data_IF_693055165028
#
_entry.id   IF_693055165028
#
_cell.length_a   1.000
_cell.length_b   1.000
_cell.length_c   1.000
_cell.angle_alpha   90.00
_cell.angle_beta   90.00
_cell.angle_gamma   90.00
#
_symmetry.space_group_name_H-M   'P 1'
#
loop_
_entity.id
_entity.type
_entity.pdbx_description
1 polymer ?
#
# COMPACT_ATOMS: atom_id res chain seq x y z
N UNK A 1 -18.11 7.43 59.55
CA UNK A 1 -18.92 7.12 58.04
C UNK A 1 -18.39 8.67 57.12
N UNK A 2 -18.09 7.22 56.12
CA UNK A 2 -17.66 6.79 55.37
C UNK A 2 -16.88 7.05 54.28
N UNK A 3 -15.82 6.34 53.73
CA UNK A 3 -14.92 5.86 53.24
C UNK A 3 -15.49 5.56 51.46
N UNK A 4 -14.63 6.73 50.67
CA UNK A 4 -15.10 6.49 49.27
C UNK A 4 -13.72 6.58 48.30
N UNK A 5 -12.89 5.16 48.51
CA UNK A 5 -11.80 4.85 47.36
C UNK A 5 -12.37 4.43 46.27
N UNK A 6 -12.23 5.43 44.99
CA UNK A 6 -12.54 4.29 43.96
C UNK A 6 -10.88 4.20 42.88
N UNK A 7 -10.75 3.14 43.27
CA UNK A 7 -9.84 2.51 42.66
C UNK A 7 -9.76 1.83 41.07
N UNK A 8 -9.18 2.85 39.93
CA UNK A 8 -9.68 2.72 38.61
C UNK A 8 -8.76 1.35 38.69
N UNK A 9 -9.04 0.60 38.39
CA UNK A 9 -8.24 -0.64 38.20
C UNK A 9 -7.57 -0.84 36.52
N UNK A 10 -6.38 -0.47 36.21
CA UNK A 10 -5.65 -0.66 35.18
C UNK A 10 -6.20 -2.51 34.46
N UNK A 11 -7.27 -2.31 33.48
CA UNK A 11 -7.18 -3.30 32.68
C UNK A 11 -6.26 -3.40 31.94
N UNK A 12 -5.49 -4.88 32.24
CA UNK A 12 -4.59 -5.34 31.14
C UNK A 12 -5.23 -5.06 29.89
N UNK A 13 -4.73 -4.67 29.12
CA UNK A 13 -4.96 -5.08 27.32
C UNK A 13 -4.33 -6.41 26.83
N UNK A 14 -4.77 -7.66 26.78
CA UNK A 14 -3.85 -8.88 26.40
C UNK A 14 -3.92 -8.41 24.79
N UNK A 15 -3.20 -8.10 23.98
CA UNK A 15 -2.91 -8.59 22.84
C UNK A 15 -2.98 -9.72 22.47
N UNK A 16 -4.13 -9.90 21.64
CA UNK A 16 -4.04 -11.47 21.08
C UNK A 16 -3.39 -11.11 19.77
N UNK A 17 -2.42 -11.66 20.10
CA UNK A 17 -1.41 -12.31 18.51
C UNK A 17 -1.77 -13.15 18.09
N UNK A 18 -3.14 -13.19 17.33
CA UNK A 18 -3.85 -14.22 16.45
C UNK A 18 -2.89 -14.57 15.40
N UNK A 19 -1.78 -15.26 15.08
CA UNK A 19 -0.89 -15.80 14.18
C UNK A 19 -1.46 -16.81 13.52
N UNK A 20 -2.66 -16.86 12.66
CA UNK A 20 -3.17 -17.79 11.92
C UNK A 20 -2.28 -18.27 10.46
N UNK A 21 -1.13 -18.87 10.27
CA UNK A 21 -0.46 -19.40 9.84
C UNK A 21 -1.13 -20.14 8.89
N UNK A 22 -2.06 -20.05 8.08
CA UNK A 22 -2.59 -21.27 7.49
C UNK A 22 -1.63 -21.42 5.88
N UNK A 23 -0.78 -21.79 5.83
CA UNK A 23 -0.03 -22.29 4.54
C UNK A 23 -0.86 -23.44 3.65
N UNK A 24 -1.68 -22.64 2.84
CA UNK A 24 -2.46 -23.49 1.90
C UNK A 24 -1.47 -23.24 0.46
N UNK A 25 -0.80 -25.03 0.67
CA UNK A 25 -0.03 -24.74 -0.25
C UNK A 25 -1.29 -25.20 -1.46
N UNK A 26 -1.54 -24.34 -2.42
CA UNK A 26 -2.40 -24.44 -3.43
C UNK A 26 -1.55 -24.62 -4.24
N UNK A 27 -1.00 -25.84 -4.47
CA UNK A 27 -0.54 -26.61 -5.64
C UNK A 27 -1.14 -26.37 -6.78
N UNK A 28 -0.42 -25.26 -7.93
CA UNK A 28 -1.18 -24.98 -9.37
C UNK A 28 -0.20 -26.58 -10.06
N UNK A 29 -1.53 -27.89 -9.74
CA UNK A 29 -1.12 -28.27 -11.12
C UNK A 29 -0.92 -27.60 -12.65
N UNK A 30 0.06 -27.75 -13.08
CA UNK A 30 0.13 -27.44 -14.82
C UNK A 30 -0.80 -28.54 -15.23
N UNK A 31 -1.91 -28.46 -15.25
CA UNK A 31 -2.74 -29.05 -16.16
C UNK A 31 -2.52 -28.43 -17.50
N UNK A 32 -1.68 -29.05 -18.77
CA UNK A 32 -1.97 -29.00 -20.14
C UNK A 32 -3.15 -28.71 -20.08
N UNK A 33 -3.88 -27.25 -20.41
CA UNK A 33 -5.07 -26.55 -21.22
C UNK A 33 -4.80 -27.37 -22.41
N UNK A 34 -5.70 -28.56 -22.59
CA UNK A 34 -5.76 -29.04 -23.70
C UNK A 34 -6.50 -27.67 -25.25
N UNK A 35 -7.19 -27.02 -24.64
CA UNK A 35 -7.81 -26.14 -25.11
C UNK A 35 -6.95 -24.76 -25.54
N UNK A 36 -5.78 -24.89 -25.11
CA UNK A 36 -4.62 -23.66 -25.91
C UNK A 36 -3.81 -24.84 -27.00
N UNK A 37 -4.36 -26.14 -27.68
CA UNK A 37 -4.18 -26.48 -28.61
C UNK A 37 -5.18 -26.65 -29.44
N UNK A 38 -6.24 -26.40 -29.35
CA UNK A 38 -7.36 -26.49 -30.06
C UNK A 38 -8.44 -25.14 -30.04
N UNK A 39 -8.08 -24.85 -31.58
CA UNK A 39 -9.04 -23.26 -31.24
C UNK A 39 -10.25 -23.42 -31.50
N UNK A 40 -11.30 -23.00 -30.74
CA UNK A 40 -12.58 -23.39 -30.92
C UNK A 40 -13.54 -23.16 -29.75
N UNK A 41 -14.61 -22.50 -29.69
CA UNK A 41 -15.55 -22.17 -28.99
C UNK A 41 -15.90 -21.05 -27.54
N UNK A 42 -14.59 -20.09 -28.05
CA UNK A 42 -14.49 -18.66 -26.95
C UNK A 42 -14.67 -17.58 -27.70
N UNK A 43 -15.12 -16.39 -26.82
CA UNK A 43 -15.22 -14.64 -27.54
C UNK A 43 -14.05 -14.34 -28.17
N UNK A 44 -13.65 -13.98 -28.85
CA UNK A 44 -12.36 -13.42 -29.72
C UNK A 44 -11.37 -12.77 -28.85
N UNK A 45 -10.15 -12.89 -28.50
CA UNK A 45 -9.20 -11.79 -28.22
C UNK A 45 -9.74 -10.08 -28.28
N UNK A 46 -9.05 -9.81 -27.65
CA UNK A 46 -9.25 -7.94 -27.30
C UNK A 46 -7.85 -7.53 -28.30
N UNK A 47 -8.48 -7.76 -29.57
CA UNK A 47 -7.70 -7.14 -30.62
C UNK A 47 -8.48 -5.45 -30.84
N UNK A 48 -7.03 -4.39 -30.77
CA UNK A 48 -6.93 -3.09 -30.55
C UNK A 48 -6.54 -2.44 -32.18
N UNK A 49 -7.62 -1.96 -32.37
CA UNK A 49 -7.62 -1.21 -34.03
C UNK A 49 -7.15 0.02 -33.72
N UNK A 50 -5.74 -0.11 -34.55
CA UNK A 50 -5.04 1.34 -34.53
C UNK A 50 -5.12 2.64 -35.28
N UNK A 51 -4.93 3.27 -35.56
CA UNK A 51 -5.08 4.30 -36.91
C UNK A 51 -3.65 3.64 -37.41
N UNK A 52 -4.33 3.60 -39.01
CA UNK A 52 -3.25 3.23 -40.02
C UNK A 52 -3.05 4.18 -41.19
N UNK A 53 -3.56 5.63 -40.99
CA UNK A 53 -3.54 6.85 -42.09
C UNK A 53 -2.03 7.29 -41.60
N UNK A 54 -1.96 8.24 -42.65
CA UNK A 54 -0.89 9.12 -42.15
C UNK A 54 -0.52 9.99 -41.13
N UNK A 55 0.39 9.89 -40.10
CA UNK A 55 0.66 10.26 -39.08
C UNK A 55 1.40 11.81 -39.14
N UNK A 56 0.82 12.53 -38.66
CA UNK A 56 0.75 14.17 -38.85
C UNK A 56 2.08 14.51 -37.76
N UNK A 57 2.33 13.94 -37.10
CA UNK A 57 3.82 13.79 -36.22
C UNK A 57 3.87 12.39 -35.43
N UNK A 58 5.40 12.43 -35.43
CA UNK A 58 6.04 10.46 -35.05
C UNK A 58 6.89 11.25 -34.21
N UNK A 59 6.51 10.58 -32.45
CA UNK A 59 6.83 10.68 -31.18
C UNK A 59 7.67 9.55 -31.19
N UNK A 60 9.11 9.52 -30.65
CA UNK A 60 9.97 8.33 -30.10
C UNK A 60 9.17 7.51 -28.74
N UNK A 61 9.47 6.26 -29.20
CA UNK A 61 9.14 5.46 -27.98
C UNK A 61 9.60 5.59 -26.59
N UNK A 62 10.80 6.57 -26.10
CA UNK A 62 10.91 7.33 -25.05
C UNK A 62 10.12 8.45 -24.79
N UNK A 63 9.88 9.69 -25.63
CA UNK A 63 9.12 10.52 -25.52
C UNK A 63 7.69 10.35 -25.12
N UNK A 64 7.49 8.63 -25.94
CA UNK A 64 6.13 8.78 -25.23
C UNK A 64 5.79 8.28 -23.79
N UNK A 65 6.91 7.35 -23.07
CA UNK A 65 7.23 7.21 -21.93
C UNK A 65 7.57 8.64 -21.11
N UNK A 66 8.33 9.36 -21.50
CA UNK A 66 8.33 10.73 -20.94
C UNK A 66 6.91 11.08 -20.55
N UNK A 67 5.80 11.34 -21.24
CA UNK A 67 4.25 11.83 -20.68
C UNK A 67 4.04 11.20 -19.72
N UNK A 68 3.98 10.09 -19.95
CA UNK A 68 4.40 9.03 -18.60
C UNK A 68 4.81 9.35 -17.61
N UNK A 69 5.54 9.61 -17.35
CA UNK A 69 6.72 9.34 -16.02
C UNK A 69 6.49 11.03 -15.57
N UNK A 70 6.16 11.95 -16.59
CA UNK A 70 5.96 13.67 -16.12
C UNK A 70 4.51 13.26 -15.09
N UNK A 71 3.42 12.15 -15.79
CA UNK A 71 2.23 12.37 -14.37
C UNK A 71 2.68 11.61 -13.39
N UNK A 72 3.93 11.31 -12.79
CA UNK A 72 4.61 10.53 -11.38
C UNK A 72 3.86 10.91 -10.53
N UNK A 73 4.13 12.57 -10.82
CA UNK A 73 3.70 13.90 -9.29
C UNK A 73 2.54 13.39 -8.59
N UNK A 74 1.51 12.86 -9.27
CA UNK A 74 0.40 12.89 -8.60
C UNK A 74 0.76 12.13 -7.78
N UNK A 75 1.24 10.59 -8.08
CA UNK A 75 1.40 9.65 -6.99
C UNK A 75 2.08 10.16 -5.73
N UNK A 76 3.31 10.91 -5.85
CA UNK A 76 4.18 11.52 -4.96
C UNK A 76 4.29 12.06 -4.06
N UNK A 77 2.52 12.84 -3.91
CA UNK A 77 2.03 14.05 -3.45
C UNK A 77 1.71 13.49 -2.14
N UNK A 78 1.29 12.14 -1.76
CA UNK A 78 0.18 11.78 -0.44
C UNK A 78 0.77 11.35 0.53
N UNK A 79 0.30 12.39 1.51
CA UNK A 79 0.46 12.27 3.26
C UNK A 79 -0.83 12.92 2.86
N UNK A 80 -1.94 13.42 2.83
CA UNK A 80 -3.48 13.68 2.79
C UNK A 80 -4.12 13.38 1.86
N UNK A 81 -5.07 11.80 2.38
CA UNK A 81 -6.32 11.68 1.38
C UNK A 81 -6.90 12.61 0.86
N UNK A 82 -7.34 11.75 -0.24
CA UNK A 82 -8.11 12.63 -1.33
C UNK A 82 -7.42 12.25 -2.74
N UNK A 83 -7.96 12.94 -3.87
CA UNK A 83 -7.08 12.99 -5.15
C UNK A 83 -6.68 14.10 -5.38
N UNK A 84 -5.20 13.72 -6.07
CA UNK A 84 -4.37 15.00 -6.74
C UNK A 84 -4.29 14.70 -8.26
N UNK A 85 -4.30 15.30 -8.91
CA UNK A 85 -4.51 15.24 -10.11
C UNK A 85 -3.16 15.99 -10.82
N UNK A 86 -2.51 15.21 -11.64
CA UNK A 86 -1.28 16.07 -13.05
C UNK A 86 -1.52 15.90 -14.07
N UNK A 87 -0.78 16.37 -14.68
CA UNK A 87 -1.07 16.96 -16.20
C UNK A 87 -1.62 18.01 -17.19
N UNK A 88 -2.17 17.52 -18.02
CA UNK A 88 -3.19 18.54 -18.59
C UNK A 88 -4.44 18.16 -19.14
N UNK A 89 -5.20 18.78 -18.43
CA UNK A 89 -7.30 18.17 -18.71
C UNK A 89 -7.36 18.12 -20.45
N UNK A 90 -6.71 19.05 -21.30
CA UNK A 90 -6.74 18.83 -22.90
C UNK A 90 -6.34 17.79 -23.73
N UNK A 91 -4.99 17.51 -23.19
CA UNK A 91 -4.70 15.42 -23.34
C UNK A 91 -4.18 14.67 -22.39
N UNK A 92 -3.01 14.46 -21.62
CA UNK A 92 -3.89 13.48 -20.87
C UNK A 92 -3.19 14.25 -19.22
N UNK A 93 -3.92 13.60 -18.47
CA UNK A 93 -4.10 13.57 -16.62
C UNK A 93 -4.51 12.56 -15.73
N UNK A 94 -3.60 12.29 -15.22
CA UNK A 94 -3.90 11.56 -13.94
C UNK A 94 -4.11 11.87 -12.20
N UNK A 95 -5.13 11.05 -12.17
CA UNK A 95 -5.74 11.74 -10.97
C UNK A 95 -5.44 10.31 -10.31
N UNK A 96 -4.73 10.58 -9.27
CA UNK A 96 -4.19 9.67 -8.11
C UNK A 96 -5.46 9.86 -6.64
N UNK A 97 -6.32 8.66 -6.72
CA UNK A 97 -7.55 8.86 -5.64
C UNK A 97 -7.14 7.50 -4.95
N UNK A 98 -6.82 7.99 -3.43
CA UNK A 98 -6.84 7.47 -2.22
C UNK A 98 -7.21 7.79 -1.07
N UNK A 99 -8.13 6.85 -0.83
CA UNK A 99 -8.95 7.49 0.48
C UNK A 99 -8.42 6.15 2.10
N UNK A 100 -7.61 6.36 2.81
CA UNK A 100 -7.30 5.42 4.17
C UNK A 100 -7.79 5.75 5.18
N UNK A 101 -8.87 6.31 5.07
CA UNK A 101 -10.25 5.67 5.88
C UNK A 101 -11.11 5.27 5.61
N UNK A 102 -11.69 4.91 4.26
CA UNK A 102 -12.73 3.69 3.71
C UNK A 102 -11.47 2.41 3.66
N UNK A 103 -12.41 1.49 4.19
CA UNK A 103 -11.43 0.15 4.36
C UNK A 103 -11.88 -0.55 3.43
N UNK A 104 -12.96 -0.51 2.83
CA UNK A 104 -13.59 -1.40 1.69
C UNK A 104 -13.57 -0.62 0.06
N UNK A 105 -12.57 -1.70 -0.53
CA UNK A 105 -12.91 -1.25 -2.35
C UNK A 105 -11.39 -0.85 -2.36
N UNK A 106 -11.26 -0.88 -3.58
CA UNK A 106 -9.99 -0.34 -3.77
C UNK A 106 -9.23 1.05 -3.59
N UNK A 107 -8.34 1.72 -3.68
CA UNK A 107 -8.24 2.61 -3.87
C UNK A 107 -7.30 2.86 -5.70
N UNK A 108 -7.33 3.76 -6.28
CA UNK A 108 -6.54 3.45 -8.11
C UNK A 108 -5.98 4.85 -8.37
N UNK A 109 -5.65 4.49 -9.39
CA UNK A 109 -4.75 5.92 -10.27
C UNK A 109 -5.80 5.98 -11.18
N UNK A 110 -6.42 7.00 -12.34
CA UNK A 110 -7.18 7.26 -13.28
C UNK A 110 -6.53 8.38 -14.36
N UNK A 111 -5.73 6.99 -15.27
CA UNK A 111 -5.41 7.86 -16.16
C UNK A 111 -6.56 8.31 -17.25
N UNK A 112 -6.70 9.83 -17.68
CA UNK A 112 -7.55 10.38 -18.29
C UNK A 112 -7.09 10.74 -19.88
N UNK A 113 -7.49 10.11 -20.89
CA UNK A 113 -7.44 10.80 -22.64
C UNK A 113 -8.22 12.13 -22.86
N UNK A 114 -7.88 13.10 -22.40
CA UNK A 114 -8.63 14.39 -22.95
C UNK A 114 -8.88 14.55 -24.38
N UNK A 115 -9.58 15.61 -25.02
CA UNK A 115 -10.11 15.54 -26.09
C UNK A 115 -9.11 15.82 -27.26
N UNK A 116 -8.02 16.78 -26.73
CA UNK A 116 -7.19 16.89 -27.35
C UNK A 116 -5.40 16.04 -27.98
N UNK A 117 -5.91 14.72 -26.80
CA UNK A 117 -4.85 13.84 -27.57
C UNK A 117 -5.08 13.40 -28.50
N UNK A 118 -3.61 12.71 -28.87
CA UNK A 118 -3.38 12.55 -30.73
C UNK A 118 -2.79 10.98 -30.53
N UNK A 119 -3.11 10.52 -29.38
CA UNK A 119 -2.79 8.65 -29.57
C UNK A 119 -3.88 8.21 -30.26
N UNK A 120 -2.93 6.89 -30.75
CA UNK A 120 -3.41 6.64 -32.34
C UNK A 120 -3.11 5.15 -32.30
N UNK A 121 -2.07 4.76 -31.06
CA UNK A 121 -1.87 3.39 -31.24
C UNK A 121 -1.68 2.93 -29.88
N UNK A 122 -2.13 1.38 -29.64
CA UNK A 122 -2.33 0.87 -28.47
C UNK A 122 -1.25 1.21 -27.53
N UNK A 123 0.05 0.64 -28.24
CA UNK A 123 1.32 0.74 -28.07
C UNK A 123 1.99 2.05 -27.49
N UNK A 124 1.54 2.78 -27.96
CA UNK A 124 1.95 4.63 -27.32
C UNK A 124 1.10 4.70 -25.82
N UNK A 125 -0.13 4.29 -25.48
CA UNK A 125 -1.02 4.08 -24.37
C UNK A 125 -0.29 3.33 -23.47
N UNK A 126 0.50 2.26 -23.61
CA UNK A 126 1.21 1.06 -22.82
C UNK A 126 2.51 1.62 -22.54
N UNK A 127 3.20 2.24 -23.43
CA UNK A 127 4.29 3.53 -23.57
C UNK A 127 4.08 4.52 -22.19
N UNK A 128 2.93 4.78 -22.15
CA UNK A 128 2.65 6.02 -21.61
C UNK A 128 2.16 5.33 -19.82
N UNK A 129 1.59 4.49 -19.92
CA UNK A 129 1.48 3.71 -18.55
C UNK A 129 2.41 3.03 -17.77
N UNK A 130 3.33 2.22 -18.78
CA UNK A 130 4.60 1.87 -18.82
C UNK A 130 5.75 3.27 -18.00
N UNK A 131 6.09 4.35 -18.42
CA UNK A 131 6.56 5.32 -18.26
C UNK A 131 5.83 5.95 -16.97
N UNK A 132 4.85 5.89 -16.79
CA UNK A 132 4.12 6.04 -15.11
C UNK A 132 4.49 5.31 -14.12
N UNK A 133 4.00 4.01 -14.33
CA UNK A 133 4.14 3.37 -13.30
C UNK A 133 5.63 2.79 -12.93
N UNK A 134 6.51 3.16 -13.74
CA UNK A 134 8.09 3.11 -13.77
C UNK A 134 8.40 4.36 -12.76
N UNK A 135 7.91 5.38 -13.06
CA UNK A 135 8.10 6.65 -12.45
C UNK A 135 7.90 6.79 -11.07
N UNK A 136 6.17 6.60 -10.90
CA UNK A 136 5.61 7.29 -9.83
C UNK A 136 5.27 5.22 -8.68
N UNK A 137 6.14 4.34 -9.06
CA UNK A 137 5.79 3.07 -8.39
C UNK A 137 7.53 2.55 -8.21
N UNK A 138 8.16 2.70 -9.22
CA UNK A 138 9.75 2.08 -9.49
C UNK A 138 9.26 0.82 -10.13
N UNK A 139 8.62 -0.06 -10.25
CA UNK A 139 8.59 -1.10 -11.50
C UNK A 139 9.82 -0.87 -13.14
N UNK A 140 10.52 -1.85 -12.62
CA UNK A 140 10.96 -1.89 -13.72
C UNK A 140 10.55 -1.79 -15.46
N UNK A 141 11.26 -1.73 -16.24
CA UNK A 141 10.16 -1.16 -17.23
C UNK A 141 9.94 -2.75 -17.99
N UNK A 142 10.41 -3.83 -18.01
CA UNK A 142 9.64 -5.12 -18.03
C UNK A 142 8.40 -5.27 -17.15
N UNK A 143 8.51 -4.99 -16.01
CA UNK A 143 6.88 -5.28 -15.34
C UNK A 143 6.36 -4.03 -15.35
N UNK A 144 6.69 -2.72 -15.72
CA UNK A 144 5.70 -1.76 -16.06
C UNK A 144 5.25 -2.06 -17.30
N UNK A 145 5.73 -2.54 -18.60
CA UNK A 145 5.45 -2.91 -19.67
C UNK A 145 4.23 -3.97 -19.86
N UNK A 146 4.27 -4.91 -18.80
CA UNK A 146 3.64 -6.09 -18.71
C UNK A 146 2.54 -5.53 -17.93
N UNK A 147 2.42 -5.11 -17.17
CA UNK A 147 1.50 -4.28 -16.17
C UNK A 147 0.23 -3.36 -16.85
N UNK A 148 0.86 -2.17 -17.55
CA UNK A 148 0.42 -1.54 -18.67
C UNK A 148 -0.65 -2.53 -19.41
N UNK A 149 0.01 -3.56 -19.97
CA UNK A 149 -0.49 -4.32 -20.76
C UNK A 149 -1.73 -4.94 -20.47
N UNK A 150 -2.01 -5.86 -19.02
CA UNK A 150 -2.63 -6.00 -18.30
C UNK A 150 -4.03 -4.95 -18.03
N UNK A 151 -3.56 -3.75 -17.47
CA UNK A 151 -4.43 -2.55 -17.31
C UNK A 151 -5.28 -2.36 -18.78
N UNK A 152 -4.07 -1.94 -19.73
CA UNK A 152 -5.35 -1.91 -20.77
C UNK A 152 -6.50 -2.80 -21.17
N UNK A 153 -6.24 -4.17 -20.89
CA UNK A 153 -6.91 -5.52 -21.13
C UNK A 153 -7.99 -5.37 -20.26
N UNK A 154 -7.95 -5.22 -18.91
CA UNK A 154 -8.47 -4.70 -17.77
C UNK A 154 -9.90 -3.40 -17.91
N UNK A 155 -9.41 -2.54 -18.36
CA UNK A 155 -10.08 -1.77 -19.13
C UNK A 155 -10.68 -1.80 -20.45
N UNK A 156 -10.35 -2.77 -21.32
CA UNK A 156 -11.69 -3.25 -22.60
C UNK A 156 -12.31 -3.94 -21.93
N UNK A 157 -12.23 -4.86 -21.35
CA UNK A 157 -13.00 -5.67 -20.51
C UNK A 157 -14.52 -5.38 -19.98
N UNK A 158 -13.64 -4.53 -19.03
CA UNK A 158 -14.89 -3.50 -18.43
C UNK A 158 -15.20 -2.49 -18.83
N UNK A 159 -14.98 -2.15 -20.55
CA UNK A 159 -15.51 -0.92 -20.81
C UNK A 159 -17.05 -0.43 -20.35
N UNK A 160 -17.21 0.71 -19.93
CA UNK A 160 -18.64 0.88 -19.78
C UNK A 160 -19.21 0.96 -18.88
N UNK A 161 -18.62 -0.72 -17.75
CA UNK A 161 -19.78 -0.84 -17.20
C UNK A 161 -19.08 -0.73 -15.54
N UNK A 162 -19.71 0.47 -16.02
CA UNK A 162 -19.60 1.33 -14.63
C UNK A 162 -19.95 0.66 -12.76
N UNK A 163 -20.87 -0.32 -12.96
CA UNK A 163 -21.30 -1.19 -11.99
C UNK A 163 -20.45 -1.95 -11.54
N UNK A 164 -19.88 -2.41 -12.26
CA UNK A 164 -18.53 -3.43 -11.89
C UNK A 164 -17.45 -1.92 -11.07
N UNK A 165 -16.97 -1.28 -11.62
CA UNK A 165 -16.22 -0.04 -11.23
C UNK A 165 -16.77 0.27 -9.43
N UNK A 166 -18.04 0.65 -9.87
CA UNK A 166 -18.69 0.82 -8.35
C UNK A 166 -18.76 -0.50 -6.91
N UNK A 167 -19.39 -1.40 -7.76
CA UNK A 167 -18.75 -2.42 -6.79
C UNK A 167 -16.62 -2.61 -6.21
N UNK A 168 -16.32 -2.30 -7.00
CA UNK A 168 -14.85 -2.76 -7.09
C UNK A 168 -13.71 -1.75 -5.77
N UNK A 169 -14.20 -0.44 -6.56
CA UNK A 169 -13.13 0.72 -6.15
C UNK A 169 -14.18 1.24 -5.27
N UNK A 170 -13.00 2.58 -4.01
CA UNK A 170 -13.84 3.37 -3.08
C UNK A 170 -15.17 4.55 -4.07
N UNK A 171 -15.30 5.58 -2.92
CA UNK A 171 -16.13 6.24 -3.57
C UNK A 171 -15.34 7.49 -3.97
N UNK A 172 -14.18 7.68 -3.47
CA UNK A 172 -13.26 8.43 -3.63
C UNK A 172 -12.30 8.23 -4.91
N UNK A 173 -12.68 6.89 -5.53
CA UNK A 173 -12.49 6.64 -6.74
C UNK A 173 -13.36 7.07 -7.71
N UNK A 174 -14.79 6.01 -7.56
CA UNK A 174 -16.09 6.38 -8.60
C UNK A 174 -16.64 7.65 -8.83
N UNK A 175 -16.15 8.56 -7.88
CA UNK A 175 -16.64 10.11 -7.75
C UNK A 175 -16.40 10.34 -9.33
N UNK A 176 -15.15 10.17 -9.59
CA UNK A 176 -14.04 10.65 -10.70
C UNK A 176 -14.81 10.11 -12.26
N UNK A 177 -15.49 9.05 -11.78
CA UNK A 177 -16.19 7.62 -13.03
C UNK A 177 -16.91 8.41 -14.06
N UNK A 178 -17.29 8.21 -14.59
CA UNK A 178 -18.58 8.07 -15.62
C UNK A 178 -18.73 7.24 -16.85
N UNK A 179 -19.90 6.68 -16.90
CA UNK A 179 -20.19 5.63 -17.50
C UNK A 179 -20.06 5.51 -19.10
N UNK A 180 -19.92 6.71 -19.67
CA UNK A 180 -19.29 7.22 -20.75
C UNK A 180 -17.91 6.77 -21.40
N UNK A 181 -17.07 6.97 -20.00
CA UNK A 181 -15.52 7.61 -20.78
C UNK A 181 -14.65 6.31 -19.71
N UNK A 182 -15.51 5.32 -18.95
CA UNK A 182 -14.89 4.23 -17.95
C UNK A 182 -14.38 3.24 -18.97
N UNK A 183 -12.96 2.67 -18.39
CA UNK A 183 -12.42 2.08 -19.77
C UNK A 183 -11.80 2.44 -20.54
N UNK A 184 -11.48 1.86 -21.51
CA UNK A 184 -10.76 1.92 -22.99
C UNK A 184 -11.29 0.92 -24.09
N UNK A 185 -11.78 1.87 -24.64
CA UNK A 185 -12.63 1.26 -26.08
C UNK A 185 -11.22 0.40 -27.14
N UNK A 186 -11.58 -0.61 -27.90
CA UNK A 186 -10.95 -1.62 -28.73
C UNK A 186 -10.63 -0.33 -29.96
N UNK A 187 -11.47 0.42 -30.03
CA UNK A 187 -11.06 1.67 -31.43
C UNK A 187 -10.38 3.12 -31.26
N UNK A 188 -9.15 3.14 -31.60
CA UNK A 188 -8.35 4.41 -31.51
C UNK A 188 -9.66 5.85 -31.33
N UNK A 189 -10.53 5.80 -32.18
CA UNK A 189 -11.43 7.00 -32.51
C UNK A 189 -11.97 7.21 -31.54
N UNK A 190 -11.98 6.21 -30.61
CA UNK A 190 -13.29 6.43 -29.47
C UNK A 190 -11.99 6.69 -28.52
N UNK A 191 -10.96 6.98 -28.06
CA UNK A 191 -10.24 7.17 -27.13
C UNK A 191 -10.08 8.63 -26.74
N UNK A 192 -9.63 9.55 -27.51
CA UNK A 192 -9.97 11.42 -27.38
C UNK A 192 -11.21 11.64 -26.84
N UNK A 193 -11.14 12.13 -25.01
CA UNK A 193 -12.07 12.76 -24.34
C UNK A 193 -13.42 11.51 -24.06
N UNK A 194 -12.96 10.32 -24.49
CA UNK A 194 -13.81 9.42 -24.35
C UNK A 194 -13.17 8.31 -23.00
N UNK A 195 -12.30 8.65 -22.61
CA UNK A 195 -11.47 7.25 -22.05
C UNK A 195 -10.85 7.43 -20.50
N UNK A 196 -11.16 7.03 -19.83
CA UNK A 196 -10.70 6.69 -17.68
C UNK A 196 -10.30 5.51 -17.99
N UNK A 197 -8.92 5.11 -17.98
CA UNK A 197 -8.05 4.23 -17.77
C UNK A 197 -7.93 3.94 -16.20
N UNK A 198 -8.51 2.67 -15.74
CA UNK A 198 -8.25 2.76 -14.05
C UNK A 198 -7.31 1.75 -14.06
N UNK A 199 -6.12 2.07 -13.02
CA UNK A 199 -5.10 1.56 -12.24
C UNK A 199 -5.45 0.66 -11.21
N UNK A 200 -5.76 -0.09 -10.90
CA UNK A 200 -6.37 -0.37 -9.38
C UNK A 200 -4.91 -0.54 -8.24
N UNK A 201 -4.85 0.42 -7.49
CA UNK A 201 -3.70 0.13 -6.18
C UNK A 201 -4.07 -1.13 -5.57
N UNK A 202 -3.10 -1.25 -4.75
CA UNK A 202 -3.50 -2.08 -4.24
C UNK A 202 -3.20 -1.51 -2.33
N UNK A 203 -2.72 -2.31 -1.18
CA UNK A 203 -2.87 -1.87 -0.23
C UNK A 203 -2.03 -0.78 0.02
N UNK A 204 -2.93 0.64 0.45
CA UNK A 204 -1.76 2.30 0.80
C UNK A 204 -0.35 1.81 1.40
N UNK A 205 -0.34 0.17 2.15
CA UNK A 205 0.87 0.61 3.22
C UNK A 205 2.08 -0.11 2.20
N UNK A 206 1.37 -0.60 0.85
CA UNK A 206 2.57 -1.18 -0.05
C UNK A 206 2.45 -0.21 -1.35
N UNK A 207 2.58 1.25 -1.01
CA UNK A 207 2.81 2.41 -1.44
C UNK A 207 4.05 2.40 -1.68
N UNK A 208 4.63 2.59 -3.06
CA UNK A 208 6.13 2.74 -3.45
C UNK A 208 6.54 1.26 -3.48
N UNK A 209 6.29 0.23 -3.50
CA UNK A 209 6.69 -1.20 -3.45
C UNK A 209 6.64 -1.73 -4.74
N UNK A 210 7.08 -2.93 -5.08
CA UNK A 210 6.33 -3.92 -6.24
C UNK A 210 5.18 -4.35 -6.05
N UNK A 211 4.64 -3.88 -4.77
CA UNK A 211 3.13 -4.93 -4.87
C UNK A 211 2.24 -3.37 -4.84
N UNK A 212 2.38 -2.11 -5.28
CA UNK A 212 1.90 -1.07 -5.33
C UNK A 212 0.24 -1.42 -6.04
N UNK A 213 0.41 -1.80 -7.48
CA UNK A 213 -0.68 -2.42 -8.40
C UNK A 213 -1.33 -3.13 -8.04
N UNK A 214 -2.53 -3.86 -8.24
CA UNK A 214 -3.04 -5.25 -7.74
C UNK A 214 -3.42 -6.10 -8.96
N UNK A 215 -2.67 -6.21 -8.55
CA UNK A 215 -2.04 -7.65 -9.73
C UNK A 215 -3.07 -8.46 -9.75
N UNK A 216 -3.85 -8.85 -8.60
CA UNK A 216 -5.03 -9.86 -8.56
C UNK A 216 -6.00 -9.68 -9.35
N UNK A 217 -6.77 -8.35 -9.19
CA UNK A 217 -7.68 -7.64 -9.89
C UNK A 217 -7.70 -7.51 -11.56
N UNK A 218 -5.82 -7.35 -12.14
CA UNK A 218 -5.81 -6.92 -13.18
C UNK A 218 -5.84 -8.60 -13.59
N UNK A 219 -5.60 -9.72 -13.00
CA UNK A 219 -5.46 -11.00 -13.80
C UNK A 219 -6.56 -11.83 -13.25
N UNK A 220 -8.18 -10.79 -13.21
CA UNK A 220 -9.11 -11.79 -12.96
C UNK A 220 -9.77 -12.97 -14.01
N UNK A 221 -10.35 -13.87 -14.05
CA UNK A 221 -10.64 -14.36 -14.78
C UNK A 221 -11.32 -14.40 -16.35
N UNK A 222 -11.87 -13.02 -16.75
CA UNK A 222 -12.02 -12.83 -17.66
C UNK A 222 -11.05 -11.51 -18.48
N UNK A 223 -10.57 -10.90 -17.61
CA UNK A 223 -8.94 -10.86 -18.22
C UNK A 223 -8.05 -12.11 -18.52
N UNK A 224 -7.67 -12.51 -17.79
CA UNK A 224 -6.91 -13.93 -18.43
C UNK A 224 -7.20 -14.74 -19.39
N UNK A 225 -8.79 -14.96 -19.62
CA UNK A 225 -9.04 -15.35 -20.09
C UNK A 225 -8.95 -14.89 -22.36
N UNK A 226 -9.03 -13.50 -22.13
CA UNK A 226 -8.91 -12.50 -22.93
C UNK A 226 -7.25 -12.54 -23.37
N UNK A 227 -6.56 -12.70 -22.67
CA UNK A 227 -5.14 -12.76 -23.36
C UNK A 227 -4.99 -14.33 -23.61
N UNK A 228 -5.46 -15.50 -23.15
CA UNK A 228 -5.74 -16.60 -23.60
C UNK A 228 -5.42 -16.78 -25.34
N UNK A 229 -6.81 -16.30 -25.22
CA UNK A 229 -6.82 -16.39 -27.16
C UNK A 229 -6.17 -15.28 -28.09
N UNK A 230 -5.29 -14.95 -27.16
CA UNK A 230 -4.20 -14.31 -28.10
C UNK A 230 -3.21 -14.90 -28.42
N UNK A 231 -3.00 -16.67 -28.35
CA UNK A 231 -2.04 -17.25 -28.78
C UNK A 231 -0.61 -16.84 -27.99
N UNK A 232 0.31 -16.92 -29.22
CA UNK A 232 1.84 -17.30 -28.44
C UNK A 232 2.23 -15.77 -27.59
N UNK A 233 1.84 -14.89 -28.07
CA UNK A 233 2.44 -13.45 -27.08
C UNK A 233 1.79 -13.55 -25.55
N UNK A 234 -0.14 -14.00 -25.97
CA UNK A 234 -0.73 -13.90 -24.21
C UNK A 234 0.13 -14.77 -23.73
N UNK A 235 0.70 -15.98 -23.76
CA UNK A 235 1.78 -17.11 -22.88
C UNK A 235 2.51 -16.63 -22.35
N UNK A 236 3.58 -15.40 -23.37
CA UNK A 236 4.76 -14.92 -22.40
C UNK A 236 4.22 -14.18 -21.08
N UNK A 237 3.58 -13.19 -21.45
CA UNK A 237 2.86 -11.88 -20.85
C UNK A 237 2.51 -12.58 -19.95
N UNK A 238 1.69 -14.09 -19.27
CA UNK A 238 0.98 -14.78 -18.68
C UNK A 238 2.38 -15.13 -17.56
N UNK A 239 3.50 -15.76 -18.33
CA UNK A 239 4.63 -15.82 -17.51
C UNK A 239 5.34 -14.69 -16.89
N UNK A 240 5.89 -13.81 -17.40
CA UNK A 240 5.91 -12.20 -17.01
C UNK A 240 5.22 -11.92 -15.98
N UNK A 241 3.59 -11.91 -15.91
CA UNK A 241 3.14 -11.53 -14.76
C UNK A 241 3.08 -12.33 -13.43
N UNK A 242 3.49 -13.66 -13.77
CA UNK A 242 3.71 -14.63 -12.75
C UNK A 242 4.80 -14.43 -12.00
N UNK A 243 6.13 -14.39 -13.17
CA UNK A 243 7.53 -13.88 -12.38
C UNK A 243 6.83 -12.28 -11.46
N UNK A 244 6.30 -11.73 -11.69
CA UNK A 244 6.05 -10.58 -10.69
C UNK A 244 5.53 -10.94 -9.50
N UNK A 245 4.73 -11.85 -9.68
CA UNK A 245 3.66 -12.15 -8.42
C UNK A 245 4.75 -12.72 -7.42
N UNK A 246 5.65 -13.75 -7.87
CA UNK A 246 6.55 -14.38 -7.70
C UNK A 246 7.44 -13.71 -7.11
N UNK A 247 7.96 -12.53 -6.91
CA UNK A 247 9.16 -11.05 -6.92
C UNK A 247 8.04 -10.46 -5.84
N UNK A 248 6.43 -10.29 -6.25
CA UNK A 248 5.74 -9.54 -4.91
C UNK A 248 6.00 -10.52 -3.86
N UNK A 249 5.87 -11.75 -3.75
CA UNK A 249 5.70 -12.48 -2.58
C UNK A 249 6.95 -12.42 -2.30
N UNK A 250 8.13 -12.78 -2.68
CA UNK A 250 9.31 -12.71 -2.30
C UNK A 250 9.58 -12.05 -0.97
N UNK A 251 9.06 -10.66 -1.98
CA UNK A 251 9.51 -9.10 -1.21
C UNK A 251 8.56 -9.08 -0.03
N UNK A 252 7.50 -9.44 -0.07
CA UNK A 252 6.49 -9.62 1.03
C UNK A 252 7.03 -10.94 2.01
N UNK A 253 7.22 -11.57 1.68
CA UNK A 253 8.37 -12.52 3.04
C UNK A 253 9.62 -12.05 3.76
N UNK A 254 10.10 -11.22 2.68
CA UNK A 254 11.74 -10.32 3.44
C UNK A 254 10.92 -9.26 4.10
N UNK A 255 9.81 -8.29 4.15
CA UNK A 255 9.23 -7.67 5.10
C UNK A 255 8.68 -8.01 5.94
N UNK A 256 8.25 -8.91 6.01
CA UNK A 256 7.12 -9.66 7.09
C UNK A 256 8.29 -10.03 8.10
N UNK A 257 9.44 -10.98 7.26
CA UNK A 257 10.81 -11.43 8.47
C UNK A 257 11.64 -9.98 9.17
N UNK A 258 11.86 -9.11 8.77
CA UNK A 258 12.56 -7.65 8.77
C UNK A 258 11.48 -6.60 10.07
N UNK A 259 10.13 -7.06 9.71
CA UNK A 259 9.68 -6.59 10.70
C UNK A 259 9.34 -7.41 11.60
N UNK A 260 9.18 -8.90 11.91
CA UNK A 260 9.51 -9.37 12.79
C UNK A 260 10.58 -8.76 13.72
N UNK A 261 11.79 -9.07 13.17
CA UNK A 261 13.00 -8.66 13.68
C UNK A 261 12.69 -7.49 14.26
N UNK A 262 12.63 -6.13 13.83
CA UNK A 262 12.05 -4.73 14.32
C UNK A 262 11.30 -5.03 15.47
N UNK A 263 10.28 -5.72 15.28
CA UNK A 263 9.25 -6.02 16.70
C UNK A 263 9.88 -6.56 17.95
N UNK A 264 10.91 -7.64 17.33
CA UNK A 264 11.35 -8.52 18.52
C UNK A 264 12.36 -7.43 19.40
N UNK A 265 13.08 -6.85 18.21
CA UNK A 265 14.37 -5.62 18.84
C UNK A 265 13.77 -4.61 19.53
N UNK A 266 12.39 -4.20 19.89
CA UNK A 266 11.33 -2.96 19.98
C UNK A 266 11.24 -3.47 21.55
N UNK A 267 10.85 -5.14 21.63
CA UNK A 267 10.22 -5.43 22.51
C UNK A 267 11.39 -5.55 23.62
N UNK A 268 12.66 -6.31 23.16
CA UNK A 268 13.73 -6.07 24.19
C UNK A 268 14.54 -4.78 24.42
N UNK A 269 14.36 -4.20 23.83
CA UNK A 269 14.42 -2.31 24.41
C UNK A 269 13.53 -1.96 25.63
N UNK A 270 12.23 -2.48 25.42
CA UNK A 270 11.12 -1.75 25.84
C UNK A 270 11.26 -2.56 28.08
N UNK A 271 11.45 -4.21 27.18
CA UNK A 271 11.95 -4.75 28.57
C UNK A 271 13.13 -4.19 29.09
N UNK A 272 14.34 -4.16 28.55
CA UNK A 272 15.46 -3.41 29.09
C UNK A 272 15.09 -2.56 29.85
N UNK A 273 14.23 -0.97 29.16
CA UNK A 273 13.97 -0.27 29.69
C UNK A 273 13.62 -0.22 31.19
N UNK A 274 12.29 -1.50 31.12
CA UNK A 274 11.32 -1.73 32.06
C UNK A 274 12.64 -1.84 33.48
N UNK A 275 13.14 -2.95 33.40
CA UNK A 275 14.27 -3.53 34.20
C UNK A 275 15.15 -2.21 35.02
N UNK A 276 15.31 -1.57 34.05
CA UNK A 276 16.17 -0.59 34.48
C UNK A 276 15.21 0.38 35.53
N UNK A 277 14.24 0.58 35.14
CA UNK A 277 13.37 1.53 35.72
C UNK A 277 13.22 1.03 36.66
N UNK A 278 12.72 -0.06 36.99
CA UNK A 278 12.47 -1.19 38.63
C UNK A 278 13.85 -1.02 38.78
N UNK A 279 14.87 -1.47 39.06
CA UNK A 279 16.57 -0.69 39.43
C UNK A 279 16.26 0.21 40.23
N UNK A 280 16.72 1.38 39.30
CA UNK A 280 16.28 2.81 39.85
C UNK A 280 15.19 2.92 40.91
N UNK A 281 13.66 2.37 40.66
CA UNK A 281 12.90 2.37 41.83
C UNK A 281 13.36 1.84 43.20
N UNK A 282 14.04 0.82 42.90
CA UNK A 282 14.11 -0.39 43.99
C UNK A 282 15.68 0.54 44.86
N UNK A 283 16.32 1.47 44.21
CA UNK A 283 17.57 2.14 44.55
C UNK A 283 17.27 3.46 45.30
N UNK A 284 16.19 3.97 44.64
CA UNK A 284 15.30 5.61 45.22
C UNK A 284 15.04 4.39 46.50
N UNK A 285 13.61 3.92 46.63
CA UNK A 285 13.42 3.39 47.86
C UNK A 285 14.23 2.94 48.69
N UNK A 286 15.22 2.19 48.25
CA UNK A 286 16.67 2.34 49.34
C UNK A 286 17.35 3.21 50.18
N UNK A 287 17.08 4.44 49.24
CA UNK A 287 17.56 5.86 49.60
C UNK A 287 16.92 6.36 50.52
N UNK A 288 15.39 6.31 50.07
CA UNK A 288 14.57 7.41 51.06
C UNK A 288 14.57 6.60 52.41
N UNK A 289 14.60 5.10 52.44
CA UNK A 289 14.85 4.56 54.02
C UNK A 289 15.50 4.50 54.92
N UNK A 290 17.33 4.67 54.18
CA UNK A 290 18.21 4.86 54.67
C UNK A 290 17.81 6.50 55.25
N UNK A 291 17.79 7.60 54.60
CA UNK A 291 17.67 8.89 54.86
C UNK A 291 16.51 9.27 55.94
N UNK A 292 15.31 8.56 55.87
CA UNK A 292 14.33 7.90 57.01
C UNK A 292 14.82 7.87 58.19
N UNK A 293 15.85 6.99 58.67
CA UNK A 293 16.70 5.88 59.39
C UNK A 293 17.82 7.02 60.10
N UNK A 294 18.73 7.95 59.14
CA UNK A 294 19.27 8.74 59.54
C UNK A 294 18.67 9.75 60.12
N UNK A 295 17.38 10.21 59.78
CA UNK A 295 16.87 11.60 60.48
C UNK A 295 16.40 11.28 61.97
N UNK A 296 15.63 9.65 61.39
CA UNK A 296 15.71 9.24 63.53
C UNK A 296 16.81 9.31 64.26
N UNK A 297 17.94 8.84 64.08
CA UNK A 297 18.93 8.58 64.69
C UNK A 297 19.57 9.99 65.18
N UNK A 298 19.48 11.17 64.28
CA UNK A 298 20.09 12.59 64.61
C UNK A 298 18.46 13.19 65.24
N UNK A 299 17.42 12.74 65.30
CA UNK A 299 16.24 13.62 66.22
C UNK A 299 16.84 12.48 67.89
N UNK A 300 17.01 11.40 67.79
CA UNK A 300 17.27 10.73 68.64
C UNK A 300 18.38 11.25 69.48
N UNK A 301 19.52 11.44 68.36
CA UNK A 301 20.97 11.74 69.29
C UNK A 301 20.75 13.40 69.86
N UNK A 302 20.10 14.82 69.23
CA UNK A 302 19.80 15.50 69.76
C UNK A 302 18.89 15.61 71.00
N UNK A 303 17.81 14.67 71.56
CA UNK A 303 16.90 14.11 72.34
C UNK A 303 17.68 14.08 73.10
N UNK A 304 19.10 12.86 73.39
CA UNK A 304 19.68 12.76 74.50
C UNK A 304 21.08 13.95 74.75
N UNK A 305 21.37 14.24 73.90
CA UNK A 305 22.22 16.01 74.03
C UNK A 305 21.08 16.81 74.76
N UNK A 306 19.80 17.46 74.47
CA UNK A 306 18.99 18.13 75.59
C UNK A 306 18.93 17.30 76.49
N UNK A 307 18.38 16.41 77.12
CA UNK A 307 18.77 15.64 78.40
C UNK A 307 19.71 15.15 79.32
N UNK A 308 21.03 15.46 78.44
CA UNK A 308 22.38 15.41 79.23
C UNK A 308 22.78 16.94 79.75
N UNK A 309 22.34 17.83 79.11
CA UNK A 309 22.37 19.51 79.28
C UNK A 309 21.63 19.42 80.14
N UNK A 310 20.34 19.30 80.58
CA UNK A 310 19.20 18.82 81.65
C UNK A 310 19.93 18.38 82.87
N UNK A 311 20.67 17.43 82.89
CA UNK A 311 21.06 17.09 83.88
C UNK A 311 22.05 17.58 84.57
N UNK A 312 23.14 17.64 83.64
CA UNK A 312 24.19 18.45 83.68
C UNK A 312 23.75 19.56 84.51
N UNK A 313 22.92 20.74 84.57
CA UNK A 313 22.17 21.83 84.77
C UNK A 313 21.78 21.33 85.99
N UNK A 314 21.15 20.37 86.35
CA UNK A 314 19.88 19.68 87.57
C UNK A 314 20.83 19.03 88.79
N UNK A 315 22.69 18.96 88.69
CA UNK A 315 23.40 18.25 90.02
C UNK A 315 24.70 19.84 90.13
N UNK A 316 23.37 20.27 91.44
CA UNK A 316 24.26 21.15 91.98
C UNK A 316 25.40 20.68 93.22
N UNK A 317 26.62 21.45 93.34
CA UNK A 317 27.15 21.14 94.16
C UNK A 317 26.77 21.99 95.51
#
# INVERSE_FOLDING_TARGET
MTRGFWRISMKKFAVAVLASSMCLAAGFSLEVDRNEIAPGQNDPAIEFINYTGPSATVSTAAEIRGIGSALSGAAVQTGTGGAVTAGSRSRYFLIHAVDPSTATGLDADILVIGADATVDHIDNIRRILSGYLSAAYGYTEKDAATLATFVTIYNAVYRGKIDIFKARYKPVVTGYLTAESVGLSVRYSDWPGKTQIVIPLSDPRLAGTISSINTTLLTDKAVVDKIREDGGDGTQLRKDMVELKEDERDAAQKRAALAQEEAAAARAIEQQKKLEAEAAGREAEKARKDAETAKKEADKAARDAEAAQQKAAASPE
#
